data_IF_941216060973
#
_entry.id   IF_941216060973
#
_cell.length_a   1.000
_cell.length_b   1.000
_cell.length_c   1.000
_cell.angle_alpha   90.00
_cell.angle_beta   90.00
_cell.angle_gamma   90.00
#
_symmetry.space_group_name_H-M   'P 1'
#
loop_
_entity.id
_entity.type
_entity.pdbx_description
1 polymer ?
#
# COMPACT_ATOMS: atom_id res chain seq x y z
N UNK A 1 -3.85 34.70 -18.00
CA UNK A 1 -3.13 33.48 -17.93
C UNK A 1 -2.90 32.53 -16.54
N UNK A 2 -3.73 31.80 -15.75
CA UNK A 2 -4.19 31.47 -14.87
C UNK A 2 -3.48 30.18 -14.15
N UNK A 3 -3.10 30.22 -13.32
CA UNK A 3 -1.73 29.00 -12.71
C UNK A 3 -2.46 27.84 -12.51
N UNK A 4 -2.12 27.36 -13.42
CA UNK A 4 -2.42 25.90 -13.22
C UNK A 4 -2.97 24.95 -11.94
N UNK A 5 -4.10 25.12 -11.43
CA UNK A 5 -4.09 24.16 -9.63
C UNK A 5 -3.75 22.98 -9.99
N UNK A 6 -2.53 23.02 -9.43
CA UNK A 6 -1.60 21.61 -8.73
C UNK A 6 -3.23 20.81 -7.66
N UNK A 7 -3.97 20.12 -8.29
CA UNK A 7 -5.18 19.33 -7.65
C UNK A 7 -4.19 18.44 -7.02
N UNK A 8 -4.22 18.22 -5.72
CA UNK A 8 -3.79 16.81 -5.32
C UNK A 8 -4.96 15.97 -4.95
N UNK A 9 -4.89 14.91 -6.01
CA UNK A 9 -6.16 13.88 -6.24
C UNK A 9 -5.95 13.05 -5.00
N UNK A 10 -6.94 12.81 -4.01
CA UNK A 10 -7.20 12.32 -3.10
C UNK A 10 -6.90 10.57 -2.98
N UNK A 11 -6.82 9.72 -4.13
CA UNK A 11 -5.75 8.01 -4.25
C UNK A 11 -4.72 8.25 -3.65
N UNK A 12 -4.58 6.98 -2.96
CA UNK A 12 -3.04 6.10 -3.06
C UNK A 12 -3.40 5.22 -2.89
N UNK A 13 -2.32 4.19 -2.87
CA UNK A 13 -2.44 2.88 -2.76
C UNK A 13 -2.01 2.42 -0.94
N UNK A 14 -2.79 0.89 -0.38
CA UNK A 14 -3.30 0.40 0.23
C UNK A 14 -2.85 -0.87 0.31
N UNK A 15 -2.20 -1.66 1.30
CA UNK A 15 -1.79 -3.08 1.10
C UNK A 15 -2.80 -3.95 1.81
N UNK A 16 -3.02 -4.86 1.47
CA UNK A 16 -3.90 -5.83 2.17
C UNK A 16 -3.01 -7.43 2.17
N UNK A 17 -3.45 -8.25 3.55
CA UNK A 17 -3.26 -9.58 3.52
C UNK A 17 -4.52 -10.14 4.15
N UNK A 18 -5.03 -11.44 2.94
CA UNK A 18 -5.88 -12.45 3.78
C UNK A 18 -6.92 -11.50 3.96
N UNK A 19 -7.18 -10.13 3.13
CA UNK A 19 -8.77 -10.07 2.85
C UNK A 19 -8.84 -8.60 3.96
N UNK A 20 -8.07 -8.24 4.60
CA UNK A 20 -7.62 -7.30 5.73
C UNK A 20 -6.51 -6.61 5.59
N UNK A 21 -7.06 -5.17 5.59
CA UNK A 21 -6.39 -4.16 5.35
C UNK A 21 -4.99 -3.89 6.34
N UNK A 22 -3.04 -3.83 6.05
CA UNK A 22 -2.47 -3.70 6.55
C UNK A 22 -2.30 -1.86 7.01
N UNK A 23 -2.39 -1.87 8.11
CA UNK A 23 -1.69 -0.42 8.75
C UNK A 23 -0.06 -0.25 8.50
N UNK A 24 0.45 0.83 8.20
CA UNK A 24 2.32 1.04 8.29
C UNK A 24 2.29 0.46 9.21
N UNK A 25 3.55 0.03 8.93
CA UNK A 25 4.67 -0.80 10.15
C UNK A 25 4.15 -1.45 11.59
N UNK A 26 2.86 -2.06 10.74
CA UNK A 26 2.12 -3.42 10.99
C UNK A 26 2.99 -4.58 10.95
N UNK A 27 3.50 -4.93 12.43
CA UNK A 27 4.26 -6.39 11.81
C UNK A 27 3.32 -7.42 11.56
N UNK A 28 3.82 -8.20 10.71
CA UNK A 28 3.09 -9.57 10.06
C UNK A 28 3.54 -10.82 10.15
N UNK A 29 3.36 -11.73 11.27
CA UNK A 29 4.25 -12.62 11.26
C UNK A 29 3.92 -13.84 9.89
N UNK A 30 4.89 -14.24 9.40
CA UNK A 30 4.80 -15.41 8.17
C UNK A 30 5.18 -16.78 8.62
N UNK A 31 5.01 -16.80 10.03
CA UNK A 31 5.19 -18.18 11.04
C UNK A 31 6.84 -18.72 10.26
N UNK A 32 7.23 -20.08 10.21
CA UNK A 32 8.05 -20.94 9.91
C UNK A 32 8.22 -20.32 8.53
N UNK A 33 9.49 -19.88 8.43
CA UNK A 33 10.34 -19.05 6.60
C UNK A 33 11.23 -20.23 6.51
N UNK A 34 11.25 -21.03 5.89
CA UNK A 34 12.32 -22.52 5.51
C UNK A 34 12.98 -22.48 4.19
N UNK A 35 13.81 -22.84 3.50
CA UNK A 35 14.41 -23.12 2.65
C UNK A 35 13.38 -22.80 1.11
N UNK A 36 12.04 -23.34 1.07
CA UNK A 36 11.22 -23.05 0.12
C UNK A 36 10.36 -21.43 0.52
N UNK A 37 10.30 -21.26 -1.08
CA UNK A 37 9.76 -20.26 -0.92
C UNK A 37 8.64 -19.57 -0.13
N UNK A 38 8.13 -18.93 0.67
CA UNK A 38 7.21 -18.54 1.39
C UNK A 38 6.33 -16.83 0.72
N UNK A 39 5.16 -17.23 0.53
CA UNK A 39 4.28 -15.45 0.03
C UNK A 39 4.04 -14.88 0.68
N UNK A 40 4.40 -13.83 1.15
CA UNK A 40 4.05 -12.57 1.98
C UNK A 40 2.30 -12.30 2.07
N UNK A 41 2.22 -12.89 0.84
CA UNK A 41 -0.01 -12.38 0.51
C UNK A 41 -0.23 -10.86 0.79
N UNK A 42 0.32 -10.42 0.14
CA UNK A 42 -0.28 -9.13 0.13
C UNK A 42 -1.10 -8.61 -1.42
N UNK A 43 -1.43 -8.09 -1.22
CA UNK A 43 -2.24 -7.63 -2.24
C UNK A 43 -2.38 -5.81 -2.02
N UNK A 44 -1.99 -5.00 -3.31
CA UNK A 44 -2.52 -3.49 -3.25
C UNK A 44 -3.70 -3.28 -3.59
N UNK A 45 -4.15 -2.41 -2.86
CA UNK A 45 -5.30 -1.70 -3.69
C UNK A 45 -5.65 -0.43 -3.38
N UNK A 46 -6.46 0.46 -4.81
CA UNK A 46 -6.36 1.93 -4.29
C UNK A 46 -7.32 2.01 -3.30
N UNK A 47 -6.94 3.30 -2.27
CA UNK A 47 -7.54 3.65 -1.10
C UNK A 47 -7.85 4.99 -1.48
N UNK A 48 -9.19 5.63 -1.66
CA UNK A 48 -9.68 7.23 -1.57
C UNK A 48 -9.17 7.57 0.08
N UNK A 49 -8.38 8.42 -0.02
CA UNK A 49 -7.68 9.41 1.15
C UNK A 49 -8.58 10.79 1.31
N UNK A 50 -9.65 11.23 1.03
CA UNK A 50 -10.51 12.43 1.32
C UNK A 50 -11.51 12.64 0.72
N UNK A 51 -12.33 13.40 -0.33
CA UNK A 51 -13.46 13.82 -0.97
C UNK A 51 -13.46 13.56 -2.38
N UNK A 52 -12.31 13.95 -3.54
CA UNK A 52 -11.99 13.85 -4.85
C UNK A 52 -11.75 12.95 -5.27
N UNK A 53 -12.15 12.13 -6.04
CA UNK A 53 -11.33 11.78 -7.27
C UNK A 53 -11.43 11.80 -8.65
N UNK A 54 -10.34 12.24 -8.93
CA UNK A 54 -10.21 12.09 -10.88
C UNK A 54 -8.94 11.42 -11.52
N UNK A 55 -9.72 11.62 -12.55
CA UNK A 55 -8.23 10.43 -13.40
C UNK A 55 -6.80 11.19 -13.23
N UNK A 56 -5.93 10.04 -13.16
CA UNK A 56 -4.63 10.73 -13.20
C UNK A 56 -3.79 9.46 -12.76
N UNK A 57 -2.64 9.69 -13.02
CA UNK A 57 -1.50 8.42 -12.19
C UNK A 57 -0.91 8.45 -10.90
N UNK A 58 -1.49 7.38 -10.47
CA UNK A 58 -1.27 7.03 -8.78
C UNK A 58 -0.05 6.32 -8.85
N UNK A 59 1.05 6.66 -8.28
CA UNK A 59 2.31 5.95 -7.79
C UNK A 59 2.75 5.95 -6.17
N UNK A 60 3.01 5.26 -5.68
CA UNK A 60 3.21 4.75 -4.16
C UNK A 60 4.62 4.16 -4.01
N UNK A 61 5.55 4.00 -3.50
CA UNK A 61 6.77 3.71 -3.06
C UNK A 61 6.19 3.16 -1.46
N UNK A 62 6.32 1.64 -1.02
CA UNK A 62 6.20 1.05 -0.38
C UNK A 62 7.63 0.23 0.43
N UNK A 63 8.21 0.54 1.24
CA UNK A 63 9.12 -0.39 2.21
C UNK A 63 8.28 -1.22 2.58
N UNK A 64 9.21 -3.09 2.43
CA UNK A 64 9.12 -4.12 3.52
C UNK A 64 10.00 -4.19 4.17
N UNK A 65 10.38 -4.32 5.09
CA UNK A 65 11.15 -5.04 6.32
C UNK A 65 11.14 -6.23 6.83
N UNK A 66 12.27 -7.25 7.16
CA UNK A 66 11.96 -8.16 7.57
C UNK A 66 12.69 -8.45 8.96
N UNK A 67 11.98 -8.58 9.88
CA UNK A 67 12.58 -8.86 11.11
C UNK A 67 12.67 -10.04 11.45
N UNK A 68 14.09 -10.58 11.72
CA UNK A 68 13.99 -12.04 12.50
C UNK A 68 13.76 -12.09 13.63
N UNK A 69 12.91 -12.75 14.45
CA UNK A 69 12.64 -13.58 15.81
C UNK A 69 13.86 -14.14 16.50
#
# INVERSE_FOLDING_TARGET
>A
MSPLRYQKWEVGVSLMRNGKILATGENVSLGTVNKSKVSLGLSATYGQTGNKVAAGTVQSVIGVTFIYE
#
